data_IF_703950985803
#
_entry.id   IF_703950985803
#
_cell.length_a   1.000
_cell.length_b   1.000
_cell.length_c   1.000
_cell.angle_alpha   90.00
_cell.angle_beta   90.00
_cell.angle_gamma   90.00
#
_symmetry.space_group_name_H-M   'P 1'
#
loop_
_entity.id
_entity.type
_entity.pdbx_description
1 polymer ?
#
# COMPACT_ATOMS: atom_id res chain seq x y z
N UNK A 1 -22.33 27.33 -15.56
CA UNK A 1 -22.94 27.11 -14.56
C UNK A 1 -22.01 25.78 -14.14
N UNK A 2 -21.51 25.96 -12.64
CA UNK A 2 -21.12 25.28 -11.64
C UNK A 2 -21.45 23.91 -10.83
N UNK A 3 -21.30 22.51 -10.37
CA UNK A 3 -22.01 22.03 -9.93
C UNK A 3 -22.51 22.79 -8.52
N UNK A 4 -22.11 23.49 -7.67
CA UNK A 4 -22.49 24.50 -6.37
C UNK A 4 -23.88 25.17 -6.99
N UNK A 5 -24.24 25.18 -7.85
CA UNK A 5 -25.72 26.09 -8.24
C UNK A 5 -26.26 25.33 -8.36
N UNK A 6 -26.42 24.19 -9.01
CA UNK A 6 -27.46 23.15 -9.49
C UNK A 6 -28.50 22.54 -8.00
N UNK A 7 -27.88 22.22 -6.66
CA UNK A 7 -27.96 21.89 -5.57
C UNK A 7 -28.93 23.14 -4.90
N UNK A 8 -29.21 24.14 -5.36
CA UNK A 8 -30.37 24.68 -5.02
C UNK A 8 -31.66 24.32 -5.30
N UNK A 9 -31.56 23.57 -6.43
CA UNK A 9 -33.74 23.12 -6.80
C UNK A 9 -33.38 21.86 -6.96
N UNK A 10 -34.83 21.25 -5.69
CA UNK A 10 -35.19 20.31 -5.46
C UNK A 10 -35.58 19.44 -6.70
N UNK A 11 -34.47 18.43 -6.99
CA UNK A 11 -34.05 17.50 -8.24
C UNK A 11 -33.85 15.96 -7.52
N UNK A 12 -33.96 14.84 -7.87
CA UNK A 12 -33.42 13.07 -7.96
C UNK A 12 -32.84 13.33 -9.00
N UNK A 13 -31.83 12.84 -9.15
CA UNK A 13 -30.83 12.31 -10.15
C UNK A 13 -30.61 10.90 -9.99
N UNK A 14 -31.07 10.52 -11.40
CA UNK A 14 -30.76 8.64 -11.48
C UNK A 14 -29.95 8.60 -12.61
N UNK A 15 -28.75 8.25 -12.47
CA UNK A 15 -27.76 7.37 -13.68
C UNK A 15 -27.85 5.87 -13.59
N UNK A 16 -28.42 5.93 -15.06
CA UNK A 16 -28.54 4.53 -15.08
C UNK A 16 -27.64 3.91 -16.26
N UNK A 17 -27.73 2.25 -16.77
CA UNK A 17 -26.44 1.91 -17.71
C UNK A 17 -27.35 1.19 -18.59
N UNK A 18 -27.32 0.80 -19.85
CA UNK A 18 -27.73 0.40 -20.69
C UNK A 18 -26.90 -0.05 -21.63
N UNK A 19 -26.38 -1.14 -22.13
CA UNK A 19 -25.36 -1.33 -22.54
C UNK A 19 -24.05 -0.54 -22.35
N UNK A 20 -23.66 0.33 -23.66
CA UNK A 20 -22.18 1.06 -23.73
C UNK A 20 -23.20 2.63 -23.90
N UNK A 21 -24.21 2.56 -23.30
CA UNK A 21 -24.95 4.20 -23.58
C UNK A 21 -25.19 4.69 -21.74
N UNK A 22 -24.38 5.43 -21.34
CA UNK A 22 -24.91 6.23 -19.81
C UNK A 22 -26.18 7.40 -20.52
N UNK A 23 -26.81 7.22 -19.44
CA UNK A 23 -27.95 8.48 -19.43
C UNK A 23 -27.89 9.08 -18.20
N UNK A 24 -28.71 10.71 -18.08
CA UNK A 24 -28.95 11.21 -16.79
C UNK A 24 -30.29 11.40 -16.35
N UNK A 25 -30.73 11.25 -15.76
CA UNK A 25 -32.54 11.18 -15.38
C UNK A 25 -32.29 12.28 -14.47
N UNK A 26 -33.17 13.79 -14.89
CA UNK A 26 -33.40 14.75 -13.90
C UNK A 26 -35.15 14.41 -13.95
N UNK A 27 -35.66 14.22 -12.46
CA UNK A 27 -37.22 14.20 -12.10
C UNK A 27 -36.91 15.23 -11.16
N UNK A 28 -37.95 16.96 -11.48
CA UNK A 28 -38.82 17.79 -10.84
C UNK A 28 -39.50 17.43 -9.84
N UNK A 29 -39.24 17.69 -8.64
CA UNK A 29 -39.93 17.75 -7.78
C UNK A 29 -41.09 19.01 -7.30
N UNK A 30 -42.07 18.69 -8.47
CA UNK A 30 -43.61 19.52 -8.02
C UNK A 30 -44.50 19.62 -6.80
N UNK A 31 -44.39 20.15 -5.65
CA UNK A 31 -45.31 19.93 -4.67
C UNK A 31 -46.68 20.60 -5.96
N UNK A 32 -47.81 20.02 -5.98
CA UNK A 32 -48.90 20.26 -6.12
C UNK A 32 -49.75 20.09 -5.08
N UNK A 33 -50.51 21.22 -4.80
CA UNK A 33 -51.27 20.72 -4.09
C UNK A 33 -52.55 20.65 -4.41
N UNK A 34 -53.77 19.74 -3.53
CA UNK A 34 -54.54 19.25 -4.74
C UNK A 34 -55.88 20.06 -5.43
N UNK A 35 -55.97 20.20 -6.81
CA UNK A 35 -56.96 20.58 -7.50
C UNK A 35 -57.22 19.38 -8.33
N UNK A 36 -58.53 19.06 -8.27
CA UNK A 36 -59.20 18.28 -9.43
C UNK A 36 -58.78 17.19 -10.91
N UNK A 37 -59.02 16.12 -10.68
CA UNK A 37 -59.25 15.40 -11.85
C UNK A 37 -59.18 16.10 -13.24
N UNK A 38 -57.78 15.75 -13.77
CA UNK A 38 -58.06 15.43 -15.75
C UNK A 38 -56.24 15.57 -15.77
N UNK A 39 -56.01 14.33 -16.48
CA UNK A 39 -54.58 13.81 -17.39
C UNK A 39 -53.22 14.17 -16.99
N UNK A 40 -52.56 12.96 -16.37
CA UNK A 40 -51.08 13.04 -16.20
C UNK A 40 -50.75 12.64 -17.93
N UNK A 41 -50.09 14.08 -18.06
CA UNK A 41 -49.59 14.13 -19.20
C UNK A 41 -47.76 14.27 -18.47
N UNK A 42 -47.07 13.02 -18.91
CA UNK A 42 -45.96 12.91 -18.87
C UNK A 42 -44.95 13.15 -20.15
N UNK A 43 -44.25 14.49 -19.86
CA UNK A 43 -43.60 15.12 -20.78
C UNK A 43 -42.48 14.88 -20.42
N UNK A 44 -41.99 14.01 -21.93
CA UNK A 44 -40.30 13.39 -21.55
C UNK A 44 -39.50 14.43 -22.71
N UNK A 45 -39.01 15.89 -21.99
CA UNK A 45 -37.93 15.99 -22.97
C UNK A 45 -36.54 15.33 -22.64
N UNK A 46 -36.41 15.07 -23.83
CA UNK A 46 -35.18 14.48 -24.49
C UNK A 46 -34.26 14.78 -24.90
N UNK A 47 -33.19 15.74 -24.26
CA UNK A 47 -31.93 16.46 -24.72
C UNK A 47 -30.55 15.41 -25.30
N UNK A 48 -30.88 15.51 -26.58
CA UNK A 48 -29.62 14.70 -27.16
C UNK A 48 -28.38 15.77 -26.92
N UNK A 49 -27.63 15.23 -26.36
CA UNK A 49 -26.25 15.64 -26.07
C UNK A 49 -25.44 15.35 -27.19
N UNK A 50 -25.03 15.66 -28.49
CA UNK A 50 -24.28 14.95 -29.21
C UNK A 50 -22.47 15.32 -28.61
N UNK A 51 -22.12 14.65 -27.71
CA UNK A 51 -20.69 15.32 -27.25
C UNK A 51 -19.75 14.44 -28.74
N UNK A 52 -19.34 15.72 -29.42
CA UNK A 52 -18.09 15.68 -30.34
C UNK A 52 -17.08 15.03 -28.91
N UNK A 53 -16.37 14.30 -29.39
CA UNK A 53 -15.41 13.58 -28.88
C UNK A 53 -14.32 14.29 -27.97
N UNK A 54 -14.94 14.36 -26.92
CA UNK A 54 -13.60 14.86 -25.97
C UNK A 54 -13.31 13.61 -25.25
N UNK A 55 -11.87 12.96 -26.03
CA UNK A 55 -11.13 11.89 -25.76
C UNK A 55 -10.45 12.81 -24.14
N UNK A 56 -11.03 11.77 -23.28
CA UNK A 56 -10.75 11.62 -21.72
C UNK A 56 -9.38 10.34 -21.83
N UNK A 57 -8.20 11.25 -21.67
CA UNK A 57 -7.26 10.13 -22.06
C UNK A 57 -7.50 9.17 -20.78
N UNK A 58 -7.20 8.09 -21.40
CA UNK A 58 -7.49 7.02 -20.82
C UNK A 58 -6.18 7.04 -19.09
N UNK A 59 -6.95 6.19 -18.33
CA UNK A 59 -6.06 7.01 -17.15
C UNK A 59 -4.65 5.51 -17.72
N UNK A 60 -3.72 6.14 -17.95
CA UNK A 60 -2.36 4.92 -17.76
C UNK A 60 -2.46 4.15 -16.86
N UNK A 61 -2.80 3.37 -16.65
CA UNK A 61 -2.42 2.16 -15.88
C UNK A 61 -1.01 1.93 -15.60
N UNK A 62 -0.85 2.29 -14.50
CA UNK A 62 0.34 2.10 -13.56
C UNK A 62 1.76 1.02 -14.27
N UNK A 63 1.11 -0.06 -15.28
CA UNK A 63 1.62 -1.28 -15.50
C UNK A 63 2.54 -0.35 -17.40
N UNK A 64 2.16 0.58 -17.61
CA UNK A 64 2.98 1.07 -18.73
C UNK A 64 3.60 1.77 -18.73
N UNK A 65 3.70 2.96 -17.58
CA UNK A 65 4.51 3.91 -17.23
C UNK A 65 6.38 2.88 -17.06
N UNK A 66 7.20 3.23 -18.36
CA UNK A 66 8.99 2.92 -18.37
C UNK A 66 9.42 3.67 -17.37
N UNK A 67 10.04 3.32 -16.43
CA UNK A 67 10.96 4.45 -15.88
C UNK A 67 12.57 3.89 -16.05
N UNK A 68 13.47 4.58 -16.23
CA UNK A 68 15.03 4.50 -16.31
C UNK A 68 15.37 4.16 -15.32
N UNK A 69 15.97 3.64 -14.57
CA UNK A 69 16.67 3.10 -13.37
C UNK A 69 17.57 4.23 -12.94
N UNK A 70 17.50 3.75 -11.44
CA UNK A 70 18.24 5.26 -10.96
C UNK A 70 20.23 4.98 -10.97
N UNK A 71 20.21 3.79 -11.49
CA UNK A 71 21.47 3.67 -11.69
C UNK A 71 21.83 2.80 -12.52
N UNK A 72 23.10 2.84 -13.10
CA UNK A 72 23.79 2.56 -14.69
C UNK A 72 24.29 0.85 -13.92
N UNK A 73 24.70 0.43 -13.02
CA UNK A 73 25.16 -0.97 -12.46
C UNK A 73 23.79 -1.88 -11.95
N UNK A 74 23.75 -3.20 -11.81
CA UNK A 74 22.99 -3.85 -11.52
C UNK A 74 22.26 -3.81 -10.01
N UNK A 75 21.04 -3.77 -10.27
CA UNK A 75 20.07 -3.48 -8.99
C UNK A 75 20.33 -4.59 -8.03
N UNK A 76 20.15 -4.07 -6.69
CA UNK A 76 20.08 -4.77 -5.56
C UNK A 76 19.63 -3.90 -4.67
N UNK A 77 18.57 -4.76 -3.37
CA UNK A 77 18.10 -3.23 -2.35
C UNK A 77 19.06 -3.97 -0.90
N UNK A 78 18.75 -3.53 -0.25
CA UNK A 78 18.79 -3.72 1.31
C UNK A 78 17.23 -3.00 2.13
N UNK A 79 16.21 -2.70 1.54
CA UNK A 79 14.80 -2.77 1.80
C UNK A 79 13.61 -3.10 1.00
N UNK A 80 12.59 -3.41 0.98
CA UNK A 80 12.07 -3.76 -0.13
C UNK A 80 10.64 -2.39 0.43
N UNK A 81 9.65 -1.90 -0.83
CA UNK A 81 8.18 -1.70 -0.73
C UNK A 81 7.62 -2.33 0.22
N UNK A 82 6.48 -1.43 1.54
CA UNK A 82 5.63 -2.37 2.65
C UNK A 82 6.78 -3.20 3.37
N UNK A 83 8.04 -3.37 3.78
CA UNK A 83 8.72 -3.81 4.75
C UNK A 83 8.11 -3.16 5.86
N UNK A 84 8.15 -4.40 7.32
CA UNK A 84 7.13 -3.76 8.26
C UNK A 84 8.32 -3.12 9.45
N UNK A 85 8.16 -2.02 9.35
CA UNK A 85 9.19 -1.02 10.68
C UNK A 85 8.24 -1.14 12.01
N UNK A 86 9.16 -0.85 12.89
CA UNK A 86 8.55 -0.54 14.39
C UNK A 86 6.97 0.20 14.69
N UNK A 87 6.35 0.72 13.29
CA UNK A 87 5.38 1.47 13.59
C UNK A 87 5.19 2.59 12.47
N UNK A 88 5.59 1.49 10.98
CA UNK A 88 5.16 2.16 10.15
C UNK A 88 5.40 1.09 8.41
N UNK A 89 5.08 1.35 7.64
CA UNK A 89 5.48 0.53 6.52
C UNK A 89 6.68 1.42 5.51
N UNK A 90 7.64 0.63 4.95
CA UNK A 90 8.75 1.20 4.72
C UNK A 90 8.07 1.80 2.87
N UNK A 91 8.28 2.44 2.59
CA UNK A 91 7.70 3.40 1.87
C UNK A 91 8.21 3.53 0.40
N UNK A 92 9.11 2.66 0.06
CA UNK A 92 10.32 2.88 -1.18
C UNK A 92 10.69 1.51 -1.35
N UNK A 93 12.20 1.77 -2.01
CA UNK A 93 13.60 0.79 -1.98
C UNK A 93 14.24 1.47 -1.68
N UNK A 94 15.42 0.70 -0.83
CA UNK A 94 16.34 0.88 -0.45
C UNK A 94 17.76 0.68 -1.27
N UNK A 95 18.17 1.27 -2.45
CA UNK A 95 18.94 0.70 -3.49
C UNK A 95 19.92 0.67 -3.02
N UNK A 96 21.00 -0.46 -3.13
CA UNK A 96 22.40 -1.05 -2.42
C UNK A 96 23.09 0.31 -3.44
N UNK A 97 24.27 0.45 -2.55
CA UNK A 97 25.52 1.60 -3.81
C UNK A 97 27.14 0.92 -3.50
N UNK A 98 26.90 -0.28 -3.27
CA UNK A 98 28.20 -0.94 -3.01
C UNK A 98 28.96 -0.74 -1.33
N UNK A 99 27.97 0.13 -0.11
CA UNK A 99 28.75 0.37 0.97
C UNK A 99 29.47 1.83 0.65
N UNK A 100 29.52 2.64 -0.51
CA UNK A 100 29.82 3.62 -0.83
C UNK A 100 28.70 4.83 -1.02
N UNK A 101 29.29 6.10 -1.21
CA UNK A 101 28.53 7.25 -1.55
C UNK A 101 28.92 7.86 -2.86
N UNK A 102 28.53 8.89 -3.48
CA UNK A 102 28.82 9.68 -4.50
C UNK A 102 28.52 8.91 -5.96
N UNK A 103 27.53 7.86 -5.63
CA UNK A 103 27.42 7.24 -7.00
C UNK A 103 26.22 8.16 -7.44
N UNK A 104 26.03 8.20 -9.03
CA UNK A 104 25.27 9.53 -10.01
C UNK A 104 23.68 8.84 -9.33
N UNK A 105 22.68 9.41 -9.49
CA UNK A 105 21.25 9.02 -9.43
C UNK A 105 20.85 9.67 -10.47
N UNK A 106 19.61 8.78 -11.73
CA UNK A 106 19.17 9.03 -12.61
C UNK A 106 17.99 9.70 -12.05
N UNK A 107 17.39 11.10 -12.86
CA UNK A 107 15.75 10.61 -12.66
C UNK A 107 15.22 9.66 -14.13
N UNK A 108 14.09 9.05 -13.31
CA UNK A 108 13.16 7.74 -13.90
C UNK A 108 12.82 8.51 -15.40
N UNK A 109 11.98 9.32 -15.19
CA UNK A 109 11.07 9.89 -16.31
C UNK A 109 12.02 11.39 -16.58
N UNK A 110 10.87 11.77 -18.47
CA UNK A 110 10.85 13.79 -18.29
C UNK A 110 9.69 14.04 -17.00
N UNK A 111 10.50 15.52 -16.45
CA UNK A 111 9.64 16.15 -15.80
C UNK A 111 10.50 16.89 -15.00
N UNK A 112 10.51 17.53 -13.95
CA UNK A 112 11.12 18.64 -12.75
C UNK A 112 11.33 18.46 -11.68
N UNK A 113 12.40 18.92 -10.93
CA UNK A 113 12.37 18.95 -9.58
C UNK A 113 11.29 19.98 -8.79
N UNK A 114 10.37 19.29 -7.85
CA UNK A 114 9.37 19.88 -7.25
C UNK A 114 9.65 20.28 -6.24
N UNK A 115 10.18 19.73 -5.22
CA UNK A 115 10.82 20.20 -4.01
C UNK A 115 12.26 19.42 -3.24
N UNK A 116 13.18 20.24 -2.63
CA UNK A 116 14.61 20.21 -2.79
C UNK A 116 14.54 20.64 -1.46
N UNK A 117 15.01 19.63 -0.61
CA UNK A 117 15.18 19.68 1.28
C UNK A 117 16.59 19.47 1.43
N UNK A 118 17.25 20.13 2.77
CA UNK A 118 18.11 19.22 3.77
C UNK A 118 17.99 19.52 5.12
N UNK A 119 17.49 18.07 5.95
CA UNK A 119 16.89 18.00 7.12
C UNK A 119 18.06 16.95 7.89
N UNK A 120 17.73 16.97 8.87
CA UNK A 120 18.29 16.23 9.99
C UNK A 120 17.89 14.37 9.96
N UNK A 121 16.83 14.17 9.33
CA UNK A 121 16.23 13.07 9.51
C UNK A 121 16.14 12.36 7.78
N UNK A 122 15.96 13.21 7.08
CA UNK A 122 15.97 12.49 5.74
C UNK A 122 17.88 12.97 5.15
N UNK A 123 18.69 13.66 5.53
CA UNK A 123 19.33 14.20 5.27
C UNK A 123 19.31 15.26 3.70
N UNK A 124 20.00 14.77 2.33
CA UNK A 124 20.00 15.92 1.57
C UNK A 124 18.47 14.78 0.40
N UNK A 125 17.41 15.30 -0.18
CA UNK A 125 16.38 14.93 -0.02
C UNK A 125 15.92 15.57 -1.39
N UNK A 126 15.39 15.07 -2.40
CA UNK A 126 15.53 15.61 -3.89
C UNK A 126 13.71 14.83 -4.14
N UNK A 127 12.64 15.86 -4.42
CA UNK A 127 11.47 15.52 -5.12
C UNK A 127 11.40 15.69 -6.27
N UNK A 128 10.75 14.77 -7.42
CA UNK A 128 10.65 15.09 -8.50
C UNK A 128 9.24 14.54 -8.93
N UNK A 129 8.69 15.59 -10.01
CA UNK A 129 7.60 14.99 -10.29
C UNK A 129 7.74 15.26 -12.24
N UNK A 130 7.21 14.19 -12.50
CA UNK A 130 7.48 13.81 -13.79
C UNK A 130 5.75 13.78 -14.29
N UNK A 131 6.16 14.08 -15.76
CA UNK A 131 5.20 13.77 -17.18
C UNK A 131 4.12 12.77 -17.31
N UNK A 132 4.66 11.62 -16.70
CA UNK A 132 4.10 10.53 -16.85
C UNK A 132 2.69 10.23 -15.55
N UNK A 133 2.54 11.09 -14.97
CA UNK A 133 1.67 11.24 -13.59
C UNK A 133 1.93 10.65 -12.29
N UNK A 134 3.85 10.01 -12.46
CA UNK A 134 4.15 9.58 -10.86
C UNK A 134 5.41 11.25 -10.24
N UNK A 135 5.58 10.79 -9.13
CA UNK A 135 6.48 11.82 -7.75
C UNK A 135 7.77 10.84 -7.38
N UNK A 136 8.82 10.77 -7.16
CA UNK A 136 9.68 10.19 -6.69
C UNK A 136 10.56 11.31 -5.51
N UNK A 137 10.53 10.83 -4.14
CA UNK A 137 11.70 11.11 -3.54
C UNK A 137 12.56 10.34 -3.46
N UNK A 138 13.52 11.44 -3.87
CA UNK A 138 14.76 10.58 -3.08
C UNK A 138 15.67 10.85 -1.56
N UNK A 139 16.12 10.07 -1.49
CA UNK A 139 16.41 10.42 -0.01
C UNK A 139 18.05 9.48 0.71
N UNK A 140 18.18 10.76 1.53
CA UNK A 140 19.74 9.96 2.19
C UNK A 140 21.17 10.59 1.06
N UNK A 141 20.73 11.71 0.11
CA UNK A 141 21.78 11.75 -0.79
C UNK A 141 22.86 12.39 0.06
N UNK A 142 23.93 12.23 -0.74
CA UNK A 142 25.09 13.64 -0.14
C UNK A 142 25.08 14.53 -0.93
N UNK A 143 24.79 14.61 -2.11
CA UNK A 143 24.75 16.15 -2.56
C UNK A 143 23.76 16.39 -3.58
N UNK A 144 23.38 17.62 -4.33
CA UNK A 144 22.87 17.67 -5.35
C UNK A 144 23.77 18.01 -6.74
N UNK A 145 23.10 18.12 -7.61
CA UNK A 145 24.13 18.71 -8.74
C UNK A 145 23.81 20.17 -9.43
N UNK A 146 24.55 20.60 -10.18
CA UNK A 146 24.24 22.04 -11.03
C UNK A 146 23.82 22.77 -10.46
N UNK A 147 22.90 23.46 -10.53
CA UNK A 147 22.29 24.67 -10.10
C UNK A 147 21.50 24.72 -8.63
N UNK A 148 21.08 23.25 -8.89
CA UNK A 148 20.14 22.92 -7.41
C UNK A 148 21.29 22.62 -6.11
N UNK A 149 22.80 22.51 -6.57
CA UNK A 149 23.79 22.88 -5.53
C UNK A 149 24.22 24.02 -5.26
N UNK A 150 24.16 24.42 -6.17
CA UNK A 150 24.97 26.32 -5.85
C UNK A 150 23.29 27.17 -5.52
N UNK A 151 22.20 27.07 -5.36
CA UNK A 151 21.26 27.02 -5.11
C UNK A 151 20.99 27.09 -3.63
N UNK A 152 20.90 25.47 -3.32
CA UNK A 152 20.89 25.37 -2.00
C UNK A 152 22.18 25.64 -0.93
N UNK A 153 23.03 26.05 -1.60
CA UNK A 153 24.54 26.65 -0.54
C UNK A 153 24.59 27.79 -0.27
N UNK A 154 23.94 28.00 -1.34
CA UNK A 154 23.45 29.68 -1.17
C UNK A 154 22.65 30.08 -0.17
N UNK A 155 21.65 29.43 -0.27
CA UNK A 155 20.44 29.38 0.75
C UNK A 155 20.76 28.92 2.31
N UNK A 156 21.72 28.40 2.27
CA UNK A 156 22.22 27.83 4.00
C UNK A 156 22.92 28.94 4.54
N UNK A 157 23.88 29.55 3.67
CA UNK A 157 24.78 30.75 3.65
C UNK A 157 23.82 31.97 4.45
N UNK A 158 23.11 32.45 3.36
CA UNK A 158 22.16 33.28 3.28
C UNK A 158 21.05 33.25 4.59
N UNK A 159 20.84 32.08 5.02
CA UNK A 159 19.51 31.83 6.24
C UNK A 159 20.66 31.26 7.49
N UNK A 160 22.05 31.16 7.58
CA UNK A 160 22.79 30.74 8.10
C UNK A 160 22.67 29.54 9.26
N UNK A 161 21.70 28.30 8.19
CA UNK A 161 21.31 26.81 8.73
C UNK A 161 21.95 26.24 7.92
N UNK A 162 21.86 24.89 8.04
CA UNK A 162 22.39 23.68 7.66
C UNK A 162 20.72 23.19 6.53
N UNK A 163 19.67 22.99 7.57
CA UNK A 163 18.47 22.84 7.64
C UNK A 163 17.79 23.99 6.43
N UNK A 164 17.33 23.35 4.83
CA UNK A 164 16.97 24.49 4.01
C UNK A 164 15.62 23.76 3.15
N UNK A 165 14.97 24.12 2.85
CA UNK A 165 13.53 24.45 1.98
C UNK A 165 13.39 24.84 0.88
N UNK A 166 13.35 24.32 -0.34
CA UNK A 166 13.17 25.35 -1.48
C UNK A 166 11.83 24.44 -1.83
N UNK A 167 10.81 25.01 -2.56
CA UNK A 167 9.67 25.00 -3.82
C UNK A 167 9.82 25.64 -4.70
N UNK A 168 10.61 24.98 -5.45
CA UNK A 168 10.64 25.80 -7.11
C UNK A 168 9.43 25.71 -7.85
N UNK A 169 9.16 27.07 -8.37
CA UNK A 169 7.77 26.89 -9.51
C UNK A 169 8.26 25.45 -10.47
N UNK A 170 6.89 25.05 -11.18
CA UNK A 170 6.50 24.00 -11.95
C UNK A 170 7.94 24.26 -12.95
N UNK A 171 8.97 22.86 -13.99
CA UNK A 171 9.56 23.52 -14.24
C UNK A 171 10.28 24.32 -14.60
N UNK A 172 10.85 25.17 -13.45
CA UNK A 172 12.41 26.04 -12.91
C UNK A 172 13.46 24.95 -13.15
N UNK A 173 13.16 23.68 -12.71
CA UNK A 173 14.05 22.68 -13.05
C UNK A 173 13.85 21.19 -13.48
N UNK A 174 13.96 21.56 -14.86
CA UNK A 174 13.39 20.69 -15.83
C UNK A 174 14.86 19.16 -15.64
N UNK A 175 14.13 17.90 -15.85
CA UNK A 175 14.80 16.73 -16.01
C UNK A 175 14.38 15.89 -16.96
N UNK A 176 16.03 15.39 -17.77
CA UNK A 176 15.13 14.55 -18.70
C UNK A 176 15.54 13.07 -17.86
N UNK A 177 14.76 12.20 -18.58
CA UNK A 177 15.17 10.48 -18.55
C UNK A 177 16.53 10.11 -18.49
N UNK A 178 17.27 9.65 -17.37
CA UNK A 178 18.37 9.26 -17.27
C UNK A 178 19.39 10.29 -17.14
N UNK A 179 19.02 11.61 -16.55
CA UNK A 179 19.71 12.80 -16.31
C UNK A 179 20.33 12.76 -14.99
N UNK A 180 21.27 12.77 -14.41
CA UNK A 180 22.33 12.90 -13.30
C UNK A 180 21.51 14.02 -12.70
N UNK A 181 20.85 13.80 -11.34
CA UNK A 181 20.19 15.08 -10.72
C UNK A 181 20.61 15.30 -9.10
N UNK A 182 21.38 14.23 -8.76
CA UNK A 182 21.69 13.98 -7.25
C UNK A 182 23.37 12.72 -7.33
N UNK A 183 23.68 12.97 -6.06
CA UNK A 183 24.99 11.94 -5.78
C UNK A 183 24.13 10.88 -4.66
N UNK A 184 24.06 9.60 -4.71
CA UNK A 184 23.79 8.94 -3.48
C UNK A 184 24.74 9.01 -2.11
N UNK A 185 24.35 8.74 -0.87
CA UNK A 185 24.60 9.15 0.35
C UNK A 185 24.67 8.33 1.29
N UNK A 186 24.51 8.90 2.37
CA UNK A 186 24.18 8.30 4.00
C UNK A 186 23.69 9.48 4.99
N UNK A 187 23.84 10.34 4.40
CA UNK A 187 22.94 11.45 4.99
C UNK A 187 21.14 11.61 5.54
N UNK A 188 21.06 12.13 6.88
CA UNK A 188 19.89 11.84 7.75
C UNK A 188 19.99 10.69 8.95
N UNK A 189 18.91 9.79 9.51
CA UNK A 189 18.79 8.82 9.95
C UNK A 189 19.07 7.49 8.88
N UNK A 190 20.24 7.06 9.04
CA UNK A 190 20.37 6.10 7.40
C UNK A 190 21.80 4.85 8.36
N UNK A 191 21.49 3.90 8.00
CA UNK A 191 23.07 2.80 8.40
C UNK A 191 24.02 2.57 7.57
N UNK A 192 23.71 3.13 6.67
CA UNK A 192 24.90 2.70 5.65
C UNK A 192 24.44 3.20 4.15
N UNK A 193 25.45 3.53 3.40
CA UNK A 193 25.19 4.11 2.09
C UNK A 193 24.26 3.98 1.06
N UNK A 194 23.07 3.97 0.33
CA UNK A 194 22.44 3.28 -0.20
C UNK A 194 21.44 4.73 -0.62
N UNK A 195 20.72 4.24 -1.18
CA UNK A 195 19.44 5.83 -1.99
C UNK A 195 18.18 5.10 -1.77
N UNK A 196 17.57 5.82 -0.53
CA UNK A 196 16.11 5.05 -0.69
C UNK A 196 15.59 6.56 -1.63
N UNK A 197 14.13 5.48 -2.32
CA UNK A 197 13.27 5.75 -3.62
C UNK A 197 11.90 5.86 -2.89
N UNK A 198 11.17 6.67 -2.89
CA UNK A 198 9.58 6.50 -2.35
C UNK A 198 8.89 6.73 -4.15
N UNK A 199 7.90 6.40 -4.69
CA UNK A 199 7.23 6.51 -5.65
C UNK A 199 5.95 6.55 -5.63
N UNK A 200 5.48 7.68 -5.85
CA UNK A 200 3.79 8.21 -5.31
C UNK A 200 2.79 8.24 -6.87
N UNK A 201 1.71 7.58 -7.05
CA UNK A 201 0.99 8.68 -8.06
C UNK A 201 0.47 9.64 -7.63
N UNK A 202 0.44 10.82 -8.91
CA UNK A 202 0.63 12.22 -8.22
C UNK A 202 -1.13 12.22 -8.20
N UNK A 203 -1.74 11.61 -8.31
CA UNK A 203 -3.35 12.00 -8.47
C UNK A 203 -3.88 11.64 -7.10
N UNK A 204 -3.58 10.82 -6.21
CA UNK A 204 -3.55 10.42 -5.03
C UNK A 204 -2.95 10.70 -3.76
N UNK A 205 -1.64 10.85 -4.79
CA UNK A 205 -0.36 11.02 -2.77
C UNK A 205 -0.16 9.28 -2.30
N UNK A 206 -0.35 8.67 -3.31
CA UNK A 206 -0.38 7.00 -2.67
C UNK A 206 1.32 6.87 -2.62
N UNK A 207 1.62 6.00 -1.37
CA UNK A 207 2.97 5.67 -1.88
C UNK A 207 2.53 4.28 -2.89
N UNK A 208 3.31 3.78 -4.24
CA UNK A 208 2.86 2.72 -4.94
C UNK A 208 4.71 2.35 -4.65
N UNK A 209 4.45 0.47 -4.94
CA UNK A 209 5.44 -0.48 -4.90
C UNK A 209 6.45 -0.11 -6.61
N UNK A 210 7.59 0.55 -5.94
CA UNK A 210 8.56 0.80 -7.04
C UNK A 210 8.94 -0.47 -8.20
N UNK A 211 9.17 -1.59 -7.27
CA UNK A 211 9.81 -2.99 -7.78
C UNK A 211 9.04 -3.06 -9.69
N UNK A 212 8.13 -3.30 -9.48
CA UNK A 212 7.24 -3.25 -10.81
C UNK A 212 7.76 -3.00 -12.14
N UNK A 213 8.40 -1.25 -12.05
CA UNK A 213 8.84 -0.15 -13.24
C UNK A 213 9.84 -1.17 -13.24
N UNK A 214 10.73 -1.67 -12.39
CA UNK A 214 12.56 -1.99 -12.49
C UNK A 214 12.36 -3.72 -12.68
N UNK A 215 11.31 -4.11 -12.76
CA UNK A 215 11.26 -5.98 -13.08
C UNK A 215 11.96 -6.24 -14.18
N UNK A 216 12.38 -5.69 -15.29
CA UNK A 216 13.45 -6.18 -16.44
C UNK A 216 14.90 -6.27 -16.07
N UNK A 217 15.12 -5.22 -14.52
CA UNK A 217 16.45 -4.96 -14.12
C UNK A 217 17.22 -5.34 -13.25
N UNK A 218 15.89 -6.68 -12.00
CA UNK A 218 16.17 -7.15 -11.03
C UNK A 218 16.20 -8.14 -11.54
N UNK A 219 17.06 -9.52 -11.01
CA UNK A 219 17.06 -11.18 -11.15
C UNK A 219 16.72 -11.55 -10.15
N UNK A 220 15.58 -11.90 -9.78
CA UNK A 220 15.60 -12.81 -8.49
C UNK A 220 14.17 -13.92 -8.98
N UNK A 221 14.83 -15.39 -8.45
CA UNK A 221 14.06 -16.13 -8.65
C UNK A 221 13.53 -17.30 -6.81
N UNK A 222 14.05 -16.46 -5.94
CA UNK A 222 13.76 -16.86 -4.85
C UNK A 222 13.02 -16.58 -3.99
N UNK A 223 11.61 -17.13 -3.96
CA UNK A 223 10.51 -16.93 -3.40
C UNK A 223 10.34 -16.58 -1.58
N UNK A 224 9.65 -16.23 -1.38
CA UNK A 224 9.21 -15.54 0.04
C UNK A 224 9.57 -16.88 1.20
N UNK A 225 9.93 -17.02 2.17
CA UNK A 225 9.83 -18.23 3.09
C UNK A 225 9.25 -17.43 4.75
N UNK A 226 8.30 -18.58 4.66
CA UNK A 226 8.14 -18.49 6.13
C UNK A 226 8.84 -18.97 7.24
N UNK A 227 8.25 -18.20 8.56
CA UNK A 227 9.38 -18.92 10.02
C UNK A 227 8.26 -19.85 11.08
N UNK A 228 7.06 -19.04 10.98
CA UNK A 228 6.19 -19.60 11.89
C UNK A 228 4.98 -19.14 11.43
N UNK A 229 3.63 -19.44 12.35
CA UNK A 229 2.67 -19.30 12.76
C UNK A 229 2.54 -19.07 14.04
N UNK A 230 0.87 -18.12 13.81
CA UNK A 230 0.19 -17.79 14.88
C UNK A 230 -1.12 -17.85 14.89
N UNK A 231 -1.93 -18.51 16.11
CA UNK A 231 -3.13 -18.20 16.07
C UNK A 231 -3.56 -17.51 16.99
N UNK A 232 -5.30 -16.61 16.80
CA UNK A 232 -5.50 -15.63 17.40
C UNK A 232 -6.74 -16.15 18.03
N UNK A 233 -7.57 -16.48 19.36
CA UNK A 233 -8.82 -17.01 19.90
C UNK A 233 -9.06 -15.80 20.25
N UNK A 234 -10.63 -15.29 19.52
CA UNK A 234 -10.96 -14.07 19.80
C UNK A 234 -11.45 -13.90 21.18
N UNK A 235 -11.70 -13.16 21.64
CA UNK A 235 -12.07 -12.93 23.18
C UNK A 235 -13.43 -13.48 23.39
N UNK A 236 -13.87 -14.31 24.04
CA UNK A 236 -14.82 -14.86 24.79
C UNK A 236 -15.82 -15.52 23.93
N UNK A 237 -14.92 -16.54 22.56
CA UNK A 237 -15.62 -16.69 21.01
C UNK A 237 -14.46 -17.94 20.50
N UNK A 238 -13.35 -17.31 21.10
CA UNK A 238 -12.49 -18.66 20.61
C UNK A 238 -10.92 -19.36 21.40
N UNK A 239 -10.85 -20.71 21.53
CA UNK A 239 -9.47 -20.97 22.32
C UNK A 239 -8.85 -21.52 21.29
N UNK A 240 -7.23 -21.55 21.81
CA UNK A 240 -6.61 -22.49 20.89
C UNK A 240 -5.46 -23.39 22.19
N UNK A 241 -5.40 -24.24 21.78
CA UNK A 241 -4.83 -25.36 22.78
C UNK A 241 -4.82 -24.96 24.35
N UNK A 242 -6.65 -24.87 24.43
CA UNK A 242 -7.22 -24.50 25.86
C UNK A 242 -7.23 -23.74 26.66
N UNK A 243 -6.29 -22.55 25.57
CA UNK A 243 -6.24 -21.30 26.29
C UNK A 243 -6.90 -19.61 25.34
N UNK A 244 -7.33 -19.24 25.90
CA UNK A 244 -8.25 -17.69 25.41
C UNK A 244 -7.02 -17.03 24.67
N UNK A 245 -5.89 -17.19 24.75
CA UNK A 245 -4.69 -16.40 24.50
C UNK A 245 -3.90 -16.99 23.27
N UNK A 246 -3.20 -16.03 22.60
CA UNK A 246 -2.42 -16.39 21.48
C UNK A 246 -1.52 -17.26 21.67
N UNK A 247 -1.39 -17.98 20.62
CA UNK A 247 0.15 -18.93 19.97
C UNK A 247 0.75 -18.83 19.05
N UNK A 248 1.94 -19.03 19.33
CA UNK A 248 2.91 -19.04 18.15
C UNK A 248 2.84 -20.17 17.90
N UNK A 249 3.07 -21.42 16.85
CA UNK A 249 3.73 -22.52 16.76
C UNK A 249 4.86 -22.59 15.46
N UNK A 250 5.84 -23.32 15.81
CA UNK A 250 6.53 -23.67 14.51
C UNK A 250 6.02 -24.15 13.03
N UNK A 251 6.20 -24.07 12.00
CA UNK A 251 5.83 -24.80 11.48
C UNK A 251 5.66 -26.12 10.50
N UNK A 252 6.50 -26.78 11.37
CA UNK A 252 6.53 -28.59 11.88
C UNK A 252 5.98 -28.66 13.45
N UNK A 253 5.10 -28.51 14.12
CA UNK A 253 4.47 -28.68 15.50
C UNK A 253 4.96 -29.62 15.72
N UNK A 254 5.13 -30.45 16.97
CA UNK A 254 5.71 -31.84 17.40
C UNK A 254 4.27 -31.94 17.95
N UNK A 255 3.50 -31.50 18.33
CA UNK A 255 2.14 -31.93 18.86
C UNK A 255 0.93 -31.00 17.88
N UNK A 256 0.17 -32.10 17.64
CA UNK A 256 -1.53 -31.29 17.39
C UNK A 256 -1.73 -29.86 17.50
N UNK A 257 -1.63 -28.80 16.60
CA UNK A 257 -2.59 -27.74 16.50
C UNK A 257 -4.46 -27.94 17.39
N UNK A 258 -4.85 -27.55 18.58
CA UNK A 258 -5.61 -27.61 18.40
C UNK A 258 -6.54 -26.29 19.04
N UNK A 259 -7.74 -26.11 18.20
CA UNK A 259 -8.53 -24.95 18.23
C UNK A 259 -10.33 -24.98 18.52
N UNK A 260 -10.57 -23.99 19.27
CA UNK A 260 -12.28 -24.09 19.18
C UNK A 260 -12.92 -22.77 19.39
N UNK A 261 -14.08 -22.57 18.35
CA UNK A 261 -14.46 -21.31 17.97
C UNK A 261 -14.35 -20.47 17.16
N UNK A 262 -14.48 -19.16 16.97
CA UNK A 262 -13.42 -17.74 16.40
C UNK A 262 -12.47 -17.96 16.70
N UNK A 263 -11.81 -18.14 15.56
CA UNK A 263 -10.00 -17.93 15.47
C UNK A 263 -9.30 -17.12 14.51
N UNK A 264 -8.64 -16.30 14.15
CA UNK A 264 -7.51 -15.40 14.04
C UNK A 264 -6.49 -16.26 13.48
N UNK A 265 -5.72 -16.35 11.98
CA UNK A 265 -4.41 -16.38 11.92
C UNK A 265 -3.22 -15.78 11.53
N UNK A 266 -1.97 -15.87 11.76
CA UNK A 266 -1.06 -15.25 11.40
C UNK A 266 0.11 -15.45 11.04
N UNK A 267 0.88 -15.37 10.30
CA UNK A 267 2.15 -15.60 9.36
C UNK A 267 3.40 -15.04 9.61
N UNK A 268 4.51 -15.60 10.17
CA UNK A 268 5.35 -14.24 10.34
C UNK A 268 6.37 -15.39 9.08
N UNK A 269 6.66 -14.49 8.28
CA UNK A 269 7.52 -14.52 6.66
C UNK A 269 8.41 -13.76 6.30
N UNK A 270 9.44 -13.65 5.61
CA UNK A 270 10.55 -12.90 4.86
C UNK A 270 10.35 -13.36 3.42
N UNK A 271 10.73 -12.59 2.27
CA UNK A 271 11.46 -12.37 1.61
C UNK A 271 12.88 -12.17 1.04
N UNK A 272 12.96 -12.64 0.02
CA UNK A 272 15.00 -13.16 -0.48
C UNK A 272 15.00 -12.64 -1.69
N UNK A 273 16.25 -12.59 -2.22
CA UNK A 273 16.52 -11.77 -3.04
C UNK A 273 17.76 -12.81 -3.55
N UNK A 274 17.91 -12.87 -4.86
CA UNK A 274 19.39 -13.74 -5.21
C UNK A 274 20.44 -13.18 -5.00
N UNK A 275 21.43 -13.54 -4.35
CA UNK A 275 22.98 -13.38 -3.99
C UNK A 275 22.98 -11.78 -3.06
N UNK A 276 21.75 -11.62 -2.20
CA UNK A 276 21.67 -11.03 -1.41
C UNK A 276 21.40 -11.60 0.00
N UNK A 277 22.01 -10.92 1.11
CA UNK A 277 21.48 -11.66 2.88
C UNK A 277 20.23 -10.93 3.50
N UNK A 278 19.79 -9.99 2.36
CA UNK A 278 18.90 -9.04 3.69
C UNK A 278 17.31 -9.68 2.97
N UNK A 279 16.35 -9.32 4.29
CA UNK A 279 15.23 -10.08 4.35
C UNK A 279 14.45 -8.69 3.90
N UNK A 280 13.11 -9.38 3.35
CA UNK A 280 12.29 -8.36 2.42
C UNK A 280 10.87 -8.59 3.41
N UNK A 281 9.72 -7.64 2.99
CA UNK A 281 8.57 -7.56 3.19
C UNK A 281 8.33 -8.70 2.32
N UNK A 282 7.16 -9.83 2.49
CA UNK A 282 6.46 -10.26 1.23
C UNK A 282 5.22 -9.46 0.66
N UNK A 283 5.58 -9.86 -0.43
CA UNK A 283 4.16 -8.67 -1.54
C UNK A 283 2.88 -9.16 -1.11
N UNK A 284 2.81 -10.38 -1.07
CA UNK A 284 1.16 -11.57 -0.96
C UNK A 284 1.34 -12.31 -0.18
N UNK A 285 0.17 -12.05 0.64
CA UNK A 285 -0.05 -13.09 1.50
C UNK A 285 -1.73 -13.52 0.98
N UNK A 286 -1.90 -14.98 1.08
CA UNK A 286 -3.10 -15.45 1.07
C UNK A 286 -3.13 -16.52 2.03
N UNK A 287 -4.06 -16.44 2.78
CA UNK A 287 -4.90 -17.72 3.31
C UNK A 287 -5.96 -18.49 2.57
N UNK A 288 -6.10 -19.76 2.65
CA UNK A 288 -7.12 -20.22 2.48
C UNK A 288 -7.12 -21.58 3.69
N UNK A 289 -8.30 -22.08 4.00
CA UNK A 289 -8.96 -22.86 4.96
C UNK A 289 -10.09 -24.07 4.25
N UNK A 290 -9.68 -24.78 4.41
CA UNK A 290 -10.35 -26.28 2.81
C UNK A 290 -10.59 -25.94 1.59
N UNK A 291 -9.78 -24.95 1.33
CA UNK A 291 -9.53 -24.84 -0.09
C UNK A 291 -10.55 -23.32 -0.23
N UNK A 292 -11.23 -22.93 0.71
CA UNK A 292 -11.66 -21.75 0.73
C UNK A 292 -10.81 -19.96 0.81
N UNK A 293 -10.89 -19.41 0.15
CA UNK A 293 -9.99 -18.07 0.37
C UNK A 293 -10.65 -17.66 1.57
N UNK A 294 -10.08 -17.51 2.54
CA UNK A 294 -10.70 -16.48 3.78
C UNK A 294 -9.70 -15.25 4.16
N UNK A 295 -8.58 -14.95 3.59
CA UNK A 295 -7.76 -13.32 3.31
C UNK A 295 -6.90 -13.51 2.57
N UNK A 296 -6.83 -12.58 2.14
CA UNK A 296 -5.74 -11.55 1.36
C UNK A 296 -5.33 -10.80 1.55
N UNK A 297 -3.76 -10.32 1.53
CA UNK A 297 -3.30 -9.14 1.50
C UNK A 297 -1.95 -9.18 0.64
N UNK A 298 -2.09 -7.66 -0.54
CA UNK A 298 -1.43 -7.11 -1.22
C UNK A 298 -0.92 -6.10 -0.87
N UNK A 299 0.34 -5.90 -0.52
CA UNK A 299 1.06 -4.71 -0.21
C UNK A 299 1.82 -4.03 -1.61
N UNK A 300 0.90 -3.19 -2.71
CA UNK A 300 1.34 -3.02 -3.71
C UNK A 300 1.36 -1.09 -3.73
N UNK A 301 0.20 -0.49 -2.64
CA UNK A 301 0.03 0.75 -2.23
C UNK A 301 -0.24 0.78 -0.94
N UNK A 302 -0.34 2.09 -0.61
CA UNK A 302 -1.19 2.66 0.76
C UNK A 302 -0.86 4.31 0.79
N UNK A 303 -2.00 4.64 1.27
CA UNK A 303 -1.75 6.33 1.74
C UNK A 303 -0.79 6.42 2.91
N UNK A 304 -0.11 7.51 3.34
CA UNK A 304 0.52 8.08 4.42
C UNK A 304 -0.79 8.37 5.72
N UNK A 305 -1.90 8.36 5.36
CA UNK A 305 -3.33 7.87 6.51
C UNK A 305 -2.65 6.62 7.13
N UNK A 306 -2.96 5.72 6.16
CA UNK A 306 -2.94 3.77 6.19
C UNK A 306 -1.59 4.08 6.97
N UNK A 307 -0.51 4.13 6.47
CA UNK A 307 0.92 4.10 6.78
C UNK A 307 0.90 3.27 9.11
N UNK A 308 0.29 4.61 9.04
CA UNK A 308 0.44 3.69 10.60
C UNK A 308 -0.13 2.88 10.98
N UNK A 309 -1.45 2.21 10.22
CA UNK A 309 -2.37 1.03 10.74
C UNK A 309 -1.79 -0.22 10.56
N UNK A 310 -0.27 -0.05 10.56
CA UNK A 310 0.53 -1.53 10.50
C UNK A 310 0.80 -1.93 11.91
N UNK A 311 0.40 -1.18 12.97
CA UNK A 311 0.23 -1.63 13.94
C UNK A 311 -1.21 -2.15 14.64
N UNK A 312 -1.94 -2.19 13.51
CA UNK A 312 -3.18 -2.85 13.89
C UNK A 312 -3.22 -4.28 13.16
N UNK A 313 -2.53 -4.30 11.94
CA UNK A 313 -2.01 -5.77 10.84
C UNK A 313 -1.17 -6.21 11.51
N UNK A 314 -0.27 -6.02 12.29
CA UNK A 314 0.62 -6.83 12.78
C UNK A 314 0.53 -7.44 14.06
N UNK A 315 1.15 -8.13 14.58
CA UNK A 315 1.90 -8.43 16.15
C UNK A 315 3.19 -9.24 16.23
N UNK A 316 4.07 -8.35 15.95
CA UNK A 316 5.55 -7.90 16.33
C UNK A 316 5.92 -8.04 14.99
N UNK A 317 6.69 -9.21 14.34
CA UNK A 317 6.54 -9.72 13.09
C UNK A 317 5.84 -10.73 12.43
N UNK A 318 4.72 -10.83 12.95
CA UNK A 318 3.48 -11.74 12.46
C UNK A 318 2.56 -10.63 11.30
N UNK A 319 2.10 -11.05 10.33
CA UNK A 319 1.27 -10.66 9.59
C UNK A 319 0.33 -10.96 9.83
N UNK A 320 -1.28 -10.57 10.36
CA UNK A 320 -2.41 -11.16 11.00
C UNK A 320 -2.93 -11.25 9.38
N UNK A 321 -3.84 -12.61 9.21
CA UNK A 321 -4.79 -13.14 8.61
C UNK A 321 -6.30 -12.73 8.41
N UNK A 322 -6.25 -11.38 9.05
CA UNK A 322 -7.67 -11.00 9.71
C UNK A 322 -7.77 -9.96 9.50
N UNK A 323 -8.94 -8.91 9.90
CA UNK A 323 -8.79 -7.57 9.51
C UNK A 323 -9.42 -7.00 11.13
N UNK A 324 -8.80 -6.70 11.77
CA UNK A 324 -9.25 -5.70 13.04
C UNK A 324 -10.09 -4.90 13.23
N UNK A 325 -11.22 -4.60 14.20
CA UNK A 325 -12.12 -3.47 14.12
C UNK A 325 -11.47 -2.13 14.39
N UNK A 326 -12.04 -1.28 13.27
CA UNK A 326 -11.31 -0.05 13.00
C UNK A 326 -9.94 0.04 11.71
N UNK A 327 -9.66 -1.20 11.64
CA UNK A 327 -8.23 -1.82 10.29
C UNK A 327 -8.94 -0.36 9.02
N UNK A 328 -8.28 0.16 7.97
CA UNK A 328 -9.09 0.37 6.97
C UNK A 328 -7.80 0.55 5.95
N UNK A 329 -6.26 -0.56 6.44
CA UNK A 329 -5.99 -0.46 5.14
C UNK A 329 -6.64 -1.38 4.00
N UNK A 330 -6.35 -0.85 3.11
CA UNK A 330 -7.55 -1.03 1.65
C UNK A 330 -6.64 -2.39 1.04
N UNK A 331 -4.95 -2.82 1.62
CA UNK A 331 -4.85 -3.50 0.54
C UNK A 331 -4.93 -5.34 1.45
N UNK A 332 -6.41 -5.36 2.39
CA UNK A 332 -6.68 -6.13 3.45
C UNK A 332 -7.87 -6.98 2.76
N UNK A 333 -8.16 -7.59 2.13
CA UNK A 333 -9.14 -8.28 2.31
C UNK A 333 -9.46 -9.85 2.65
N UNK A 334 -10.87 -9.51 2.94
CA UNK A 334 -11.46 -10.86 3.52
C UNK A 334 -12.71 -11.68 3.29
N UNK A 335 -12.51 -11.92 1.84
CA UNK A 335 -13.96 -12.26 1.19
C UNK A 335 -15.28 -14.01 1.51
N UNK A 336 -14.54 -14.10 2.85
CA UNK A 336 -14.99 -14.94 3.32
C UNK A 336 -16.23 -14.02 4.54
N UNK A 337 -16.56 -13.14 4.31
CA UNK A 337 -17.56 -12.07 4.83
C UNK A 337 -17.10 -11.95 6.40
N UNK A 338 -16.45 -12.45 7.09
CA UNK A 338 -15.83 -12.70 8.44
C UNK A 338 -14.33 -11.86 8.85
N UNK A 339 -14.45 -10.86 7.73
CA UNK A 339 -13.00 -9.95 8.35
C UNK A 339 -11.80 -10.87 8.41
N UNK A 340 -12.01 -12.37 7.53
CA UNK A 340 -10.95 -13.29 7.85
C UNK A 340 -10.82 -14.12 8.84
N UNK A 341 -11.62 -14.37 9.84
CA UNK A 341 -11.67 -15.18 11.15
C UNK A 341 -12.50 -16.27 10.64
N UNK A 342 -11.79 -17.21 11.69
CA UNK A 342 -12.45 -18.97 10.58
C UNK A 342 -13.14 -19.44 12.04
N UNK A 343 -14.09 -19.17 12.09
CA UNK A 343 -15.39 -20.44 12.92
C UNK A 343 -14.54 -22.28 12.85
N UNK A 344 -14.05 -22.94 13.99
CA UNK A 344 -13.92 -23.53 14.55
C UNK A 344 -15.54 -24.87 15.01
N UNK A 345 -16.20 -25.40 14.64
CA UNK A 345 -17.11 -25.37 15.52
C UNK A 345 -17.78 -26.88 15.06
N UNK A 346 -16.97 -27.77 14.42
CA UNK A 346 -17.06 -29.30 14.47
C UNK A 346 -15.51 -29.90 14.72
N UNK A 347 -15.50 -30.94 15.50
CA UNK A 347 -14.42 -31.73 16.03
C UNK A 347 -13.59 -32.58 15.05
N UNK A 348 -13.48 -32.12 13.38
CA UNK A 348 -12.24 -32.54 12.73
C UNK A 348 -11.10 -31.89 12.32
N UNK A 349 -9.96 -32.26 11.56
CA UNK A 349 -9.50 -31.45 10.79
C UNK A 349 -9.77 -30.33 9.82
N UNK A 350 -8.91 -29.36 10.10
CA UNK A 350 -9.48 -27.90 8.95
C UNK A 350 -7.81 -27.76 8.40
N UNK A 351 -7.70 -27.83 6.76
CA UNK A 351 -6.77 -28.05 6.60
C UNK A 351 -6.38 -26.31 6.01
N UNK A 352 -5.37 -25.73 6.41
CA UNK A 352 -4.88 -24.24 6.45
C UNK A 352 -3.78 -24.52 5.37
N UNK A 353 -3.78 -23.42 4.28
CA UNK A 353 -2.61 -23.21 3.45
C UNK A 353 -2.40 -21.83 2.84
N UNK A 354 -1.28 -21.29 3.41
CA UNK A 354 -0.74 -20.23 3.12
C UNK A 354 -0.21 -19.90 1.66
N UNK A 355 -0.04 -18.99 1.03
CA UNK A 355 0.00 -19.16 -0.68
C UNK A 355 1.05 -17.54 -0.35
N UNK A 356 2.46 -17.59 -0.65
CA UNK A 356 3.19 -16.28 -0.37
C UNK A 356 3.89 -15.85 -1.50
N UNK A 357 4.00 -14.70 -2.02
CA UNK A 357 4.17 -14.39 -3.36
C UNK A 357 5.06 -12.83 -3.11
N UNK A 358 6.44 -13.14 -3.41
CA UNK A 358 7.42 -11.78 -3.67
C UNK A 358 6.39 -10.69 -4.93
N UNK A 359 6.51 -9.69 -5.51
CA UNK A 359 6.09 -8.31 -6.50
C UNK A 359 6.59 -9.06 -7.97
N UNK A 360 7.55 -10.24 -7.86
CA UNK A 360 8.03 -10.55 -9.04
C UNK A 360 7.44 -11.57 -9.45
N UNK A 361 6.67 -12.27 -8.26
CA UNK A 361 6.07 -13.46 -8.84
C UNK A 361 6.18 -14.74 -8.40
N UNK A 362 7.58 -15.00 -7.53
CA UNK A 362 8.06 -15.94 -7.02
C UNK A 362 7.24 -16.47 -5.80
N UNK A 363 6.76 -17.77 -5.55
CA UNK A 363 5.42 -18.36 -4.84
C UNK A 363 6.05 -19.16 -4.03
N UNK A 364 5.69 -19.44 -2.60
CA UNK A 364 6.04 -20.70 -2.02
C UNK A 364 4.49 -21.03 -1.20
N UNK A 365 4.25 -22.12 -0.59
CA UNK A 365 3.25 -22.26 0.21
C UNK A 365 3.67 -22.84 1.22
N UNK A 366 2.55 -22.70 2.06
CA UNK A 366 3.45 -23.49 3.88
C UNK A 366 1.63 -24.00 4.17
N UNK A 367 1.81 -25.21 4.88
CA UNK A 367 0.58 -26.15 5.14
C UNK A 367 0.67 -26.81 6.28
N UNK A 368 -0.49 -26.78 7.42
CA UNK A 368 -0.88 -27.24 8.73
C UNK A 368 -1.96 -27.44 8.76
N UNK A 369 -2.70 -28.02 9.83
CA UNK A 369 -3.67 -28.31 10.17
C UNK A 369 -3.89 -28.29 11.05
N UNK A 370 -5.12 -27.80 12.02
CA UNK A 370 -5.74 -27.34 13.02
C UNK A 370 -7.13 -28.17 13.46
N UNK A 371 -7.07 -29.05 14.26
CA UNK A 371 -7.63 -29.81 14.68
C UNK A 371 -8.77 -28.93 15.41
N UNK A 372 -10.29 -29.34 14.91
CA UNK A 372 -11.65 -28.60 16.05
C UNK A 372 -11.53 -29.70 17.19
N UNK A 373 -11.09 -29.23 18.50
CA UNK A 373 -12.00 -29.92 19.53
C UNK A 373 -12.71 -28.98 20.68
N UNK A 374 -13.76 -29.58 20.69
CA UNK A 374 -14.47 -28.87 21.80
C UNK A 374 -13.69 -28.35 23.11
N UNK A 375 -14.14 -27.15 23.58
CA UNK A 375 -12.97 -26.54 24.68
C UNK A 375 -14.12 -25.66 25.18
N UNK A 376 -14.37 -25.57 26.54
CA UNK A 376 -15.08 -24.54 27.00
C UNK A 376 -14.40 -23.18 26.44
N UNK A 377 -15.58 -22.21 26.25
CA UNK A 377 -15.10 -20.69 25.80
C UNK A 377 -15.45 -19.89 26.90
N UNK A 378 -14.73 -19.44 28.11
CA UNK A 378 -15.37 -18.12 29.59
C UNK A 378 -15.40 -17.08 28.16
N UNK A 379 -16.42 -16.31 29.00
CA UNK A 379 -17.01 -14.97 28.65
C UNK A 379 -15.86 -14.03 28.89
N UNK A 380 -15.61 -13.06 28.35
CA UNK A 380 -14.73 -11.95 28.87
C UNK A 380 -15.59 -11.16 29.75
N UNK A 381 -15.37 -11.46 30.72
CA UNK A 381 -15.22 -10.48 32.05
C UNK A 381 -14.50 -8.96 31.85
N UNK A 382 -15.19 -8.24 31.49
CA UNK A 382 -15.07 -6.64 31.11
C UNK A 382 -15.29 -6.69 33.08
N UNK A 383 -14.04 -6.33 33.51
CA UNK A 383 -13.91 -5.42 34.61
C UNK A 383 -14.18 -3.73 34.51
N UNK A 384 -15.02 -2.90 35.15
CA UNK A 384 -15.34 -1.62 35.00
C UNK A 384 -13.98 -1.34 36.00
N UNK A 385 -12.90 -1.07 34.96
CA UNK A 385 -12.03 0.20 35.56
C UNK A 385 -12.37 1.30 34.82
N UNK A 386 -12.97 2.55 36.43
CA UNK A 386 -12.56 3.82 36.23
C UNK A 386 -14.13 4.48 35.75
N UNK A 387 -15.36 4.57 36.42
CA UNK A 387 -16.30 5.41 36.67
C UNK A 387 -14.92 7.36 37.07
#
# INVERSE_FOLDING_TARGET
MSFGELCKYNYDIYCGKDGDIFYLCLRLKTKITPMNRYTKSTIYLSFLFLFGGVQIPAAVHAQDATFTPPFDFPITFSGNFGEIRANHFHGGLDFKTGGTIGKPVHALAEGYISRIRVTHGSGYVLDVAYNNGYKTINRHLSTFVGDVARRVEDLQYEKESWEVEITPEPGEYPVKAGQVIALSGNTGYSFGPHLHLDVFEADTDDYIDPLPFFKKKVKDNTAPRAEGIMLFPQPGRGVVGGNQRHQAFPLNPKQPITAWGLIGSAIRAYDYMDGVSNRYGVHTVILEVDSVEVFRSVVDRFSENENRMINSWTYGQYMKSFIEPGNTLRMLHAPNGNRGLIEINEERPYHFVYTLKDALGNTSRVRFTVHGKRTEIKPVEYREKYV
#
